data_IF_064240798341
#
_entry.id   IF_064240798341
#
_cell.length_a   1.000
_cell.length_b   1.000
_cell.length_c   1.000
_cell.angle_alpha   90.00
_cell.angle_beta   90.00
_cell.angle_gamma   90.00
#
_symmetry.space_group_name_H-M   'P 1'
#
loop_
_entity.id
_entity.type
_entity.pdbx_description
1 polymer ?
#
# COMPACT_ATOMS: atom_id res chain seq x y z
N UNK A 1 8.76 21.24 0.72
CA UNK A 1 7.93 20.61 1.11
C UNK A 1 8.40 19.41 1.82
N UNK A 2 8.32 18.95 2.92
CA UNK A 2 9.22 17.90 4.10
C UNK A 2 8.51 17.16 3.84
N UNK A 3 8.66 15.64 2.64
CA UNK A 3 8.04 14.28 2.72
C UNK A 3 8.98 13.67 3.87
N UNK A 4 8.35 13.87 5.06
CA UNK A 4 8.93 12.94 5.93
C UNK A 4 8.09 11.72 5.99
N UNK A 5 8.87 10.90 5.26
CA UNK A 5 8.69 9.34 5.61
C UNK A 5 7.83 8.94 6.81
N UNK A 6 6.69 9.37 7.10
CA UNK A 6 6.44 9.06 8.75
C UNK A 6 6.21 7.38 8.79
N UNK A 7 6.91 6.82 9.32
CA UNK A 7 7.00 5.36 9.85
C UNK A 7 5.93 5.60 11.07
N UNK A 8 4.63 4.48 10.72
CA UNK A 8 4.55 3.97 12.13
C UNK A 8 4.96 3.41 13.02
N UNK A 9 4.21 3.79 14.24
CA UNK A 9 4.95 3.11 15.25
C UNK A 9 5.06 1.93 15.08
N UNK A 10 5.61 0.76 15.81
CA UNK A 10 6.23 -0.73 15.93
C UNK A 10 5.01 -1.15 16.47
N UNK A 11 4.10 -0.74 18.09
CA UNK A 11 3.27 -1.02 18.55
C UNK A 11 1.74 -0.97 17.47
N UNK A 12 1.98 -0.23 16.64
CA UNK A 12 0.65 0.20 15.27
C UNK A 12 1.04 -0.86 14.54
N UNK A 13 1.99 -1.27 14.26
CA UNK A 13 2.80 -2.47 13.09
C UNK A 13 2.06 -3.83 13.52
N UNK A 14 2.72 -3.63 15.07
CA UNK A 14 2.19 -5.18 15.95
C UNK A 14 1.02 -5.45 16.03
N UNK A 15 0.29 -4.64 16.24
CA UNK A 15 -1.18 -4.60 16.39
C UNK A 15 -2.37 -4.58 14.99
N UNK A 16 -1.43 -4.21 14.00
CA UNK A 16 -2.30 -4.16 12.56
C UNK A 16 -2.29 -5.60 12.03
N UNK A 17 -1.35 -6.53 12.52
CA UNK A 17 -0.90 -7.74 11.90
C UNK A 17 -1.83 -8.66 12.92
N UNK A 18 -1.55 -8.45 14.04
CA UNK A 18 -2.69 -9.49 14.90
C UNK A 18 -3.99 -9.12 14.89
N UNK A 19 -4.13 -7.96 14.57
CA UNK A 19 -5.82 -7.49 14.07
C UNK A 19 -6.39 -8.55 12.72
N UNK A 20 -5.20 -8.40 11.75
CA UNK A 20 -5.67 -8.82 10.26
C UNK A 20 -5.98 -10.58 10.67
N UNK A 21 -4.54 -11.26 11.44
CA UNK A 21 -4.93 -12.82 11.63
C UNK A 21 -5.98 -12.92 12.25
N UNK A 22 -5.89 -12.26 13.51
CA UNK A 22 -7.44 -12.28 14.33
C UNK A 22 -8.68 -12.50 13.60
N UNK A 23 -8.92 -11.51 12.89
CA UNK A 23 -9.95 -11.30 11.47
C UNK A 23 -9.90 -12.88 10.62
N UNK A 24 -8.62 -13.03 10.11
CA UNK A 24 -8.60 -14.03 8.88
C UNK A 24 -9.09 -15.32 9.92
N UNK A 25 -8.91 -15.70 11.20
CA UNK A 25 -9.41 -16.55 11.95
C UNK A 25 -10.69 -16.95 12.17
N UNK A 26 -11.32 -15.50 12.92
CA UNK A 26 -12.35 -15.56 12.88
C UNK A 26 -13.56 -16.19 11.19
N UNK A 27 -12.79 -15.69 10.77
CA UNK A 27 -13.45 -16.64 9.31
C UNK A 27 -13.45 -17.59 9.05
N UNK A 28 -12.16 -18.03 9.07
CA UNK A 28 -11.62 -19.65 9.02
C UNK A 28 -12.87 -20.48 10.36
N UNK A 29 -13.06 -19.86 11.06
CA UNK A 29 -14.16 -20.51 12.41
C UNK A 29 -15.36 -20.65 11.57
N UNK A 30 -15.79 -19.73 11.68
CA UNK A 30 -17.12 -18.99 10.59
C UNK A 30 -17.23 -19.74 9.74
N UNK A 31 -16.20 -20.34 9.19
CA UNK A 31 -16.30 -21.20 7.65
C UNK A 31 -16.58 -22.95 8.03
N UNK A 32 -15.75 -23.15 9.28
CA UNK A 32 -15.64 -24.58 9.29
C UNK A 32 -17.85 -24.96 10.35
N UNK A 33 -17.48 -24.16 10.75
CA UNK A 33 -18.80 -23.97 11.59
C UNK A 33 -20.05 -23.95 11.04
N UNK A 34 -19.90 -23.05 9.96
CA UNK A 34 -20.89 -23.43 8.90
C UNK A 34 -21.84 -24.55 8.49
N UNK A 35 -22.91 -24.94 8.43
CA UNK A 35 -23.53 -25.97 8.15
C UNK A 35 -24.00 -26.62 6.37
N UNK A 36 -22.94 -26.30 6.03
CA UNK A 36 -23.15 -26.65 4.39
C UNK A 36 -21.96 -27.77 3.96
N UNK A 37 -22.65 -27.91 2.55
CA UNK A 37 -21.74 -28.90 2.47
C UNK A 37 -20.30 -28.86 1.36
N UNK A 38 -18.89 -29.32 1.81
CA UNK A 38 -17.88 -28.73 0.89
C UNK A 38 -17.53 -28.23 -0.14
N UNK A 39 -18.56 -28.14 -1.05
CA UNK A 39 -18.34 -27.89 -2.37
C UNK A 39 -18.91 -25.86 -2.69
N UNK A 40 -19.86 -26.10 -1.22
CA UNK A 40 -20.49 -24.74 -0.94
C UNK A 40 -18.79 -23.85 -0.36
N UNK A 41 -18.38 -24.36 0.48
CA UNK A 41 -17.46 -24.47 1.31
C UNK A 41 -16.74 -24.04 0.70
N UNK A 42 -15.70 -24.39 -0.14
CA UNK A 42 -14.85 -24.26 -1.31
C UNK A 42 -15.15 -23.12 -1.96
N UNK A 43 -16.14 -22.91 -2.70
CA UNK A 43 -16.95 -21.89 -3.48
C UNK A 43 -16.23 -20.10 -2.46
N UNK A 44 -17.31 -20.21 -1.38
CA UNK A 44 -16.74 -19.18 -0.43
C UNK A 44 -15.32 -19.24 0.16
N UNK A 45 -14.60 -20.26 0.42
CA UNK A 45 -13.17 -19.43 0.38
C UNK A 45 -11.98 -19.57 -0.51
N UNK A 46 -12.73 -19.35 -1.60
CA UNK A 46 -11.75 -19.23 -2.98
C UNK A 46 -12.42 -17.38 -2.98
N UNK A 47 -13.52 -17.49 -2.89
CA UNK A 47 -14.22 -15.85 -3.40
C UNK A 47 -13.48 -14.69 -1.84
N UNK A 48 -13.29 -15.68 -0.41
CA UNK A 48 -12.81 -14.64 0.36
C UNK A 48 -11.13 -15.05 0.33
N UNK A 49 -10.35 -15.48 0.08
CA UNK A 49 -8.71 -15.63 -0.07
C UNK A 49 -8.71 -14.69 -1.55
N UNK A 50 -9.60 -14.58 -2.49
CA UNK A 50 -9.24 -13.95 -3.94
C UNK A 50 -9.71 -12.73 -3.47
N UNK A 51 -10.76 -12.03 -2.68
CA UNK A 51 -10.99 -10.87 -1.88
C UNK A 51 -9.67 -10.53 -1.67
N UNK A 52 -9.56 -10.79 -0.22
CA UNK A 52 -8.30 -10.38 0.48
C UNK A 52 -6.92 -10.32 -0.50
N UNK A 53 -6.54 -11.03 -1.16
CA UNK A 53 -5.45 -10.89 -1.51
C UNK A 53 -5.91 -9.70 -2.83
N UNK A 54 -6.82 -9.51 -3.43
CA UNK A 54 -7.10 -8.21 -4.35
C UNK A 54 -7.20 -6.82 -3.87
N UNK A 55 -7.96 -6.84 -2.66
CA UNK A 55 -7.81 -5.91 -1.45
C UNK A 55 -6.11 -5.39 -1.20
N UNK A 56 -5.34 -6.28 -0.40
CA UNK A 56 -3.58 -5.96 -0.72
C UNK A 56 -3.44 -5.44 -1.36
N UNK A 57 -3.69 -6.06 -3.13
CA UNK A 57 -2.51 -5.74 -4.05
C UNK A 57 -3.18 -4.33 -4.53
N UNK A 58 -4.91 -3.77 -4.12
CA UNK A 58 -4.85 -2.80 -4.40
C UNK A 58 -4.33 -1.74 -3.51
N UNK A 59 -4.34 -1.83 -2.38
CA UNK A 59 -3.60 -1.15 -1.45
C UNK A 59 -1.94 -0.68 -1.74
N UNK A 60 -1.52 -2.06 -2.10
CA UNK A 60 0.20 -2.15 -3.00
C UNK A 60 0.44 -0.86 -3.61
N UNK A 61 -0.77 -1.12 -4.93
CA UNK A 61 -0.83 -0.20 -6.17
C UNK A 61 -0.94 1.52 -5.62
N UNK A 62 -2.03 1.62 -4.84
CA UNK A 62 -2.28 3.38 -4.43
C UNK A 62 -0.78 3.63 -3.99
N UNK A 63 -0.43 3.07 -3.03
CA UNK A 63 0.88 3.60 -2.11
C UNK A 63 1.71 3.76 -3.13
N UNK A 64 1.88 2.47 -3.96
CA UNK A 64 3.62 2.59 -5.10
C UNK A 64 2.92 3.63 -6.15
N UNK A 65 2.01 3.82 -6.74
CA UNK A 65 1.32 5.68 -7.64
C UNK A 65 1.75 6.16 -6.40
N UNK A 66 1.49 6.86 -5.33
CA UNK A 66 1.67 7.48 -4.45
C UNK A 66 3.34 8.39 -4.07
N UNK A 67 4.12 6.86 -4.06
CA UNK A 67 5.41 7.09 -3.86
C UNK A 67 6.06 7.83 -5.43
N UNK A 68 5.29 6.75 -6.70
CA UNK A 68 6.19 6.72 -7.55
C UNK A 68 5.91 8.52 -8.41
N UNK A 69 4.76 9.29 -7.89
CA UNK A 69 4.56 10.13 -7.82
C UNK A 69 5.16 11.18 -7.48
N UNK A 70 5.81 10.81 -5.74
CA UNK A 70 6.75 11.59 -5.07
C UNK A 70 7.82 12.32 -5.92
N UNK A 71 8.37 11.17 -6.51
CA UNK A 71 9.61 11.12 -6.87
C UNK A 71 9.73 11.72 -8.25
N UNK A 72 9.08 11.50 -9.04
CA UNK A 72 9.17 12.28 -10.55
C UNK A 72 8.90 13.82 -10.33
N UNK A 73 8.21 14.32 -9.06
CA UNK A 73 8.10 15.74 -8.39
C UNK A 73 9.72 16.03 -8.46
N UNK A 74 10.60 15.67 -7.69
CA UNK A 74 11.35 15.73 -6.84
C UNK A 74 12.44 15.78 -8.04
N UNK A 75 12.72 14.67 -9.08
CA UNK A 75 13.37 14.88 -10.06
C UNK A 75 12.78 16.17 -11.03
N UNK A 76 11.94 16.26 -11.27
CA UNK A 76 11.36 17.77 -11.93
C UNK A 76 11.94 18.86 -11.47
N UNK A 77 11.97 19.26 -10.34
CA UNK A 77 12.54 20.23 -9.16
C UNK A 77 13.72 19.95 -9.51
N UNK A 78 14.67 19.42 -8.78
CA UNK A 78 16.52 18.97 -9.18
C UNK A 78 16.49 19.40 -10.86
N UNK A 79 15.95 18.86 -11.67
CA UNK A 79 16.21 19.24 -12.90
C UNK A 79 15.91 20.88 -13.53
N UNK A 80 14.71 21.20 -12.91
CA UNK A 80 14.41 22.96 -13.19
C UNK A 80 15.68 23.59 -12.41
N UNK A 81 15.84 23.81 -10.86
CA UNK A 81 16.85 23.98 -10.35
C UNK A 81 18.04 24.12 -10.53
N UNK A 82 18.83 22.49 -11.59
CA UNK A 82 20.10 22.79 -12.53
C UNK A 82 19.51 23.71 -13.76
N UNK A 83 18.48 24.05 -14.19
CA UNK A 83 18.01 25.21 -15.63
C UNK A 83 18.55 26.29 -15.16
N UNK A 84 18.02 26.63 -14.05
CA UNK A 84 17.84 28.22 -13.41
C UNK A 84 19.50 28.36 -13.30
N UNK A 85 20.03 27.28 -12.81
CA UNK A 85 21.29 28.08 -12.24
C UNK A 85 22.24 28.21 -13.75
N UNK A 86 22.12 27.52 -14.98
CA UNK A 86 23.09 27.84 -15.67
C UNK A 86 22.69 28.83 -16.80
N UNK A 87 21.00 29.20 -17.31
CA UNK A 87 20.85 30.69 -17.27
C UNK A 87 20.83 31.65 -16.30
N UNK A 88 21.15 31.45 -14.49
CA UNK A 88 21.55 32.66 -14.20
C UNK A 88 23.37 32.64 -14.68
N UNK A 89 23.95 31.35 -15.12
CA UNK A 89 25.08 31.94 -15.36
C UNK A 89 25.87 32.23 -16.17
N UNK A 90 24.92 32.30 -17.49
CA UNK A 90 25.10 32.71 -18.76
C UNK A 90 24.56 34.11 -19.29
N UNK A 91 23.93 34.62 -18.16
CA UNK A 91 23.21 35.80 -18.04
C UNK A 91 24.74 36.69 -17.42
N UNK A 92 25.77 36.39 -16.36
CA UNK A 92 26.53 36.88 -16.07
C UNK A 92 27.89 37.52 -16.65
N UNK A 93 27.64 36.71 -18.11
CA UNK A 93 29.22 36.84 -18.98
C UNK A 93 28.73 38.02 -20.10
#
# INVERSE_FOLDING_TARGET
MNDSFQKHSQAWVSFSYISFGAAAFMLFVGLYMMPIDLWGKGYLAMGILMLVQTAVNVTKTIRDNSEADKLIRKVEDARTEKLLVKFNRDGQD
#
